data_IF_475709108279
#
_entry.id   IF_475709108279
#
_cell.length_a   1.000
_cell.length_b   1.000
_cell.length_c   1.000
_cell.angle_alpha   90.00
_cell.angle_beta   90.00
_cell.angle_gamma   90.00
#
_symmetry.space_group_name_H-M   'P 1'
#
loop_
_entity.id
_entity.type
_entity.pdbx_description
1 polymer ?
#
# COMPACT_ATOMS: atom_id res chain seq x y z
N UNK A 1 11.97 30.69 77.58
CA UNK A 1 11.43 29.22 77.03
C UNK A 1 9.96 29.18 77.03
N UNK A 2 9.02 29.34 76.46
CA UNK A 2 8.10 27.93 75.94
C UNK A 2 7.31 27.48 77.07
N UNK A 3 5.81 27.55 77.38
CA UNK A 3 4.88 26.68 76.02
C UNK A 3 3.32 26.84 77.01
N UNK A 4 2.73 26.95 75.25
CA UNK A 4 1.34 26.28 75.86
C UNK A 4 0.54 27.61 74.87
N UNK A 5 -0.58 27.07 74.29
CA UNK A 5 -1.45 26.63 73.52
C UNK A 5 -2.04 26.98 72.67
N UNK A 6 -2.57 26.62 71.88
CA UNK A 6 -4.03 26.75 70.90
C UNK A 6 -4.10 27.48 69.72
N UNK A 7 -3.62 27.14 68.39
CA UNK A 7 -4.92 27.79 67.48
C UNK A 7 -5.42 26.54 66.57
N UNK A 8 -6.65 26.39 66.50
CA UNK A 8 -7.85 26.33 65.79
C UNK A 8 -8.26 26.68 64.84
N UNK A 9 -8.24 26.04 63.64
CA UNK A 9 -9.23 26.46 62.32
C UNK A 9 -8.69 26.04 61.14
N UNK A 10 -9.30 25.29 60.60
CA UNK A 10 -9.54 24.35 59.27
C UNK A 10 -10.15 25.63 58.70
N UNK A 11 -9.25 25.94 57.15
CA UNK A 11 -10.39 26.71 55.86
C UNK A 11 -9.89 26.28 55.04
N UNK A 12 -9.98 25.57 54.09
CA UNK A 12 -9.36 24.67 53.13
C UNK A 12 -8.86 25.56 52.17
N UNK A 13 -7.73 25.27 51.40
CA UNK A 13 -7.47 25.44 49.79
C UNK A 13 -6.89 24.32 48.85
N UNK A 14 -6.72 23.49 48.82
CA UNK A 14 -6.50 22.14 47.79
C UNK A 14 -6.17 22.93 46.74
N UNK A 15 -4.81 23.16 46.16
CA UNK A 15 -4.60 23.69 44.76
C UNK A 15 -3.22 23.78 44.75
N UNK A 16 -2.18 23.44 45.00
CA UNK A 16 -1.10 23.58 45.19
C UNK A 16 -0.83 23.67 43.88
N UNK A 17 -0.01 24.65 43.70
CA UNK A 17 0.40 24.87 42.65
C UNK A 17 1.84 24.36 42.23
N UNK A 18 1.74 23.28 41.30
CA UNK A 18 2.97 23.05 40.51
C UNK A 18 2.70 23.85 39.21
N UNK A 19 3.27 24.94 39.28
CA UNK A 19 4.01 25.24 37.81
C UNK A 19 4.62 24.68 37.38
N UNK A 20 4.77 23.48 36.76
CA UNK A 20 5.12 22.80 35.89
C UNK A 20 4.72 22.73 34.07
N UNK A 21 5.33 23.70 34.19
CA UNK A 21 5.26 23.78 32.56
C UNK A 21 6.11 22.93 31.78
N UNK A 22 5.51 21.65 32.00
CA UNK A 22 6.19 20.15 30.85
C UNK A 22 5.47 21.05 29.71
N UNK A 23 6.54 21.33 28.89
CA UNK A 23 6.93 21.44 27.59
C UNK A 23 6.15 20.17 26.95
N UNK A 24 5.00 20.24 26.14
CA UNK A 24 4.56 19.39 25.09
C UNK A 24 5.79 18.72 24.61
N UNK A 25 5.40 17.36 25.26
CA UNK A 25 6.55 15.73 24.55
C UNK A 25 5.93 15.67 23.90
N UNK A 26 5.72 16.30 22.59
CA UNK A 26 5.51 15.09 21.15
C UNK A 26 6.19 13.89 21.75
N UNK A 27 5.96 12.81 21.96
CA UNK A 27 5.98 11.46 22.35
C UNK A 27 6.02 11.39 20.60
N UNK A 28 6.99 11.78 19.98
CA UNK A 28 6.91 10.95 18.40
C UNK A 28 7.51 9.50 19.14
N UNK A 29 6.48 8.85 19.18
CA UNK A 29 6.94 7.97 19.22
C UNK A 29 7.50 7.02 17.47
N UNK A 30 8.33 7.59 17.50
CA UNK A 30 9.01 6.33 16.13
C UNK A 30 9.03 5.23 16.41
N UNK A 31 7.35 5.07 16.51
CA UNK A 31 6.93 3.48 15.87
C UNK A 31 7.15 3.20 14.59
N UNK A 32 8.33 2.49 14.46
CA UNK A 32 8.96 1.94 13.07
C UNK A 32 7.64 0.94 12.33
N UNK A 33 6.96 1.77 11.84
CA UNK A 33 5.53 0.95 10.85
C UNK A 33 6.20 0.41 9.41
N UNK A 34 6.72 -0.44 9.79
CA UNK A 34 7.19 -1.38 8.25
C UNK A 34 6.17 -1.73 7.70
N UNK A 35 6.06 -0.94 6.37
CA UNK A 35 5.03 -1.14 5.51
C UNK A 35 5.58 -1.66 4.37
N UNK A 36 5.81 -3.02 3.77
CA UNK A 36 6.22 -4.05 3.09
C UNK A 36 4.92 -4.75 2.16
N UNK A 37 4.92 -4.64 0.88
CA UNK A 37 4.08 -5.37 0.07
C UNK A 37 5.08 -6.17 -0.65
N UNK A 38 5.51 -7.41 0.28
CA UNK A 38 6.17 -8.52 -0.98
C UNK A 38 5.25 -8.90 -2.36
N UNK A 39 5.83 -9.01 -3.13
CA UNK A 39 5.13 -9.80 -4.37
C UNK A 39 6.46 -10.82 -4.62
N UNK A 40 5.81 -12.16 -4.01
CA UNK A 40 5.93 -12.99 -4.00
C UNK A 40 6.04 -14.01 -5.55
N UNK A 41 7.24 -13.81 -6.35
CA UNK A 41 7.31 -14.93 -7.82
C UNK A 41 6.63 -15.80 -7.72
N UNK A 42 6.26 -16.43 -9.01
CA UNK A 42 5.59 -18.09 -9.10
C UNK A 42 6.57 -18.88 -9.17
N UNK A 43 6.27 -19.62 -8.24
CA UNK A 43 7.09 -20.85 -7.66
C UNK A 43 8.00 -21.87 -8.96
N UNK A 44 7.23 -21.57 -9.71
CA UNK A 44 7.92 -22.46 -11.12
C UNK A 44 8.71 -21.31 -12.11
N UNK A 45 9.08 -20.15 -11.78
CA UNK A 45 9.52 -19.12 -12.70
C UNK A 45 9.06 -18.68 -13.62
N UNK A 46 7.31 -19.16 -14.01
CA UNK A 46 6.64 -19.16 -15.29
C UNK A 46 6.95 -18.07 -15.82
N UNK A 47 6.76 -17.00 -14.90
CA UNK A 47 6.46 -15.81 -15.32
C UNK A 47 8.01 -14.33 -14.56
N UNK A 48 7.63 -13.28 -15.13
CA UNK A 48 8.45 -12.20 -14.93
C UNK A 48 8.12 -11.27 -14.10
N UNK A 49 9.00 -10.45 -13.14
CA UNK A 49 8.44 -9.22 -12.98
C UNK A 49 8.92 -7.90 -12.87
N UNK A 50 8.21 -6.85 -13.74
CA UNK A 50 9.05 -5.94 -14.29
C UNK A 50 8.45 -4.50 -13.46
N UNK A 51 9.32 -4.13 -12.33
CA UNK A 51 8.93 -3.03 -11.66
C UNK A 51 8.83 -1.52 -12.64
N UNK A 52 7.97 -1.05 -11.54
CA UNK A 52 7.85 0.82 -12.33
C UNK A 52 9.01 1.35 -11.74
N UNK A 53 10.15 1.33 -11.91
CA UNK A 53 11.28 2.31 -11.14
C UNK A 53 11.07 3.64 -11.22
N UNK A 54 10.35 3.94 -11.79
CA UNK A 54 9.62 5.78 -12.11
C UNK A 54 8.86 6.16 -10.90
N UNK A 55 7.90 5.02 -10.23
CA UNK A 55 6.86 5.21 -9.31
C UNK A 55 7.71 5.01 -8.13
N UNK A 56 7.74 5.97 -7.24
CA UNK A 56 8.14 6.20 -6.12
C UNK A 56 7.75 5.07 -4.96
N UNK A 57 8.83 3.75 -4.42
CA UNK A 57 8.76 3.21 -3.46
C UNK A 57 8.73 1.95 -4.54
N UNK A 58 8.37 1.79 -5.72
CA UNK A 58 8.48 0.14 -6.07
C UNK A 58 9.78 0.44 -6.60
N UNK A 59 10.38 -1.02 -5.78
CA UNK A 59 11.99 -1.49 -6.50
C UNK A 59 11.85 -2.91 -6.66
N UNK A 60 12.82 -3.27 -7.52
CA UNK A 60 13.46 -5.02 -8.17
C UNK A 60 14.60 -4.78 -7.10
N UNK A 61 14.64 -5.91 -6.33
CA UNK A 61 15.86 -6.56 -5.83
C UNK A 61 17.00 -6.95 -6.72
N UNK A 62 18.53 -7.14 -6.14
CA UNK A 62 19.65 -7.91 -6.61
C UNK A 62 19.55 -9.46 -6.91
N UNK A 63 17.90 -10.05 -6.42
CA UNK A 63 17.66 -11.43 -6.48
C UNK A 63 15.97 -11.99 -7.54
N UNK A 64 15.40 -10.40 -7.75
CA UNK A 64 14.76 -10.74 -8.75
C UNK A 64 13.20 -10.77 -8.05
N UNK A 65 13.00 -10.01 -6.52
CA UNK A 65 11.75 -10.33 -6.19
C UNK A 65 11.70 -8.30 -6.00
N UNK A 66 10.57 -8.35 -5.88
CA UNK A 66 10.07 -6.93 -6.26
C UNK A 66 9.26 -6.64 -4.83
N UNK A 67 9.54 -5.66 -4.43
CA UNK A 67 9.21 -4.99 -3.00
C UNK A 67 9.17 -3.45 -3.69
N UNK A 68 7.74 -3.01 -2.32
CA UNK A 68 7.39 -1.77 -2.79
C UNK A 68 7.19 -1.59 -1.18
N UNK A 69 7.82 -0.44 -1.17
CA UNK A 69 8.30 0.08 0.18
C UNK A 69 8.05 1.91 -0.10
N UNK A 70 7.56 2.37 0.98
CA UNK A 70 7.32 3.92 1.38
C UNK A 70 8.17 4.63 2.12
N UNK A 71 9.48 5.10 1.85
CA UNK A 71 10.43 5.18 2.33
C UNK A 71 12.08 4.89 1.83
N UNK A 72 12.87 5.52 2.19
CA UNK A 72 14.43 5.22 2.37
C UNK A 72 15.17 4.65 3.32
N UNK A 73 14.05 4.67 4.69
CA UNK A 73 14.70 4.72 5.62
C UNK A 73 13.85 5.10 6.63
N UNK A 74 12.22 5.18 6.77
CA UNK A 74 11.27 5.33 7.18
C UNK A 74 10.13 4.58 6.97
N UNK A 75 9.00 4.58 7.95
CA UNK A 75 8.23 2.76 8.35
C UNK A 75 7.27 3.23 7.42
N UNK A 76 7.08 2.90 6.31
CA UNK A 76 5.43 2.04 6.07
C UNK A 76 4.43 3.45 5.75
N UNK A 77 3.07 2.80 5.04
CA UNK A 77 1.94 4.35 5.38
C UNK A 77 1.78 5.34 6.34
N UNK A 78 1.77 6.50 6.14
CA UNK A 78 1.41 7.06 7.01
C UNK A 78 0.06 7.53 7.08
N UNK A 79 -0.38 7.19 9.03
CA UNK A 79 -1.73 7.11 9.13
C UNK A 79 -2.46 8.98 8.66
N UNK A 80 -3.28 9.26 7.92
CA UNK A 80 -4.09 10.40 7.60
C UNK A 80 -3.28 10.01 6.12
N UNK A 81 -2.64 9.46 5.58
CA UNK A 81 -2.44 9.91 3.94
C UNK A 81 -3.08 8.98 3.33
N UNK A 82 -3.01 9.32 1.74
CA UNK A 82 -3.46 8.14 0.71
C UNK A 82 -2.21 8.19 -0.66
N UNK A 83 -1.96 6.99 -0.88
CA UNK A 83 -0.33 6.81 -1.77
C UNK A 83 -1.88 6.00 -3.05
N UNK A 84 -0.89 6.32 -4.01
CA UNK A 84 -1.48 5.49 -5.47
C UNK A 84 0.25 5.15 -6.12
N UNK A 85 -0.09 3.69 -6.53
CA UNK A 85 1.56 3.34 -7.32
C UNK A 85 1.11 2.42 -8.44
N UNK A 86 1.27 3.71 -9.70
CA UNK A 86 0.99 3.32 -10.90
C UNK A 86 -0.54 4.02 -11.38
N UNK A 87 -0.82 4.14 -12.54
CA UNK A 87 -1.85 4.29 -13.15
C UNK A 87 -2.95 3.73 -13.42
N UNK A 88 -4.16 3.64 -13.23
CA UNK A 88 -5.15 3.02 -13.45
C UNK A 88 -5.49 3.31 -14.80
N UNK A 89 -6.72 2.54 -15.17
CA UNK A 89 -7.38 2.58 -16.72
C UNK A 89 -8.05 3.59 -16.82
N UNK A 90 -9.00 3.64 -15.65
CA UNK A 90 -9.90 4.59 -15.57
C UNK A 90 -10.53 4.36 -13.71
N UNK A 91 -10.38 5.92 -13.43
CA UNK A 91 -10.87 5.82 -12.25
C UNK A 91 -12.29 5.52 -11.95
N UNK A 92 -13.15 4.89 -12.49
CA UNK A 92 -14.19 4.35 -12.37
C UNK A 92 -14.37 3.14 -11.36
N UNK A 93 -15.24 3.28 -10.65
CA UNK A 93 -15.27 1.93 -8.74
C UNK A 93 -14.08 2.40 -8.25
N UNK A 94 -13.12 3.29 -8.31
CA UNK A 94 -12.01 3.60 -7.05
C UNK A 94 -11.54 5.22 -6.92
N UNK A 95 -12.34 6.46 -7.70
CA UNK A 95 -12.43 7.26 -7.43
C UNK A 95 -12.84 7.74 -5.97
N UNK A 96 -13.73 7.19 -5.44
CA UNK A 96 -14.52 7.19 -4.01
C UNK A 96 -13.06 6.72 -2.79
N UNK A 97 -12.22 6.17 -3.45
CA UNK A 97 -11.41 5.29 -2.61
C UNK A 97 -9.75 6.58 -1.84
N UNK A 98 -10.02 7.60 -2.61
CA UNK A 98 -9.06 8.49 -2.48
C UNK A 98 -10.03 9.65 -1.08
N UNK A 99 -11.22 9.81 -1.03
CA UNK A 99 -11.93 10.92 -0.27
C UNK A 99 -11.35 11.56 -0.92
N UNK A 100 -11.41 12.18 -1.90
CA UNK A 100 -11.48 13.67 -2.64
C UNK A 100 -9.69 13.86 -2.20
N UNK A 101 -8.62 13.22 -1.51
CA UNK A 101 -7.25 13.74 -1.13
C UNK A 101 -6.75 14.18 -2.97
N UNK A 102 -6.65 13.23 -3.83
CA UNK A 102 -6.32 13.44 -5.21
C UNK A 102 -6.95 12.92 -6.42
N UNK A 103 -7.27 13.62 -7.32
CA UNK A 103 -7.84 12.55 -8.44
C UNK A 103 -6.71 11.46 -9.34
N UNK A 104 -7.12 9.97 -8.91
CA UNK A 104 -6.98 8.92 -9.17
C UNK A 104 -6.49 9.15 -10.59
N UNK A 105 -5.06 9.00 -10.85
CA UNK A 105 -4.21 8.80 -12.06
C UNK A 105 -4.27 8.10 -12.84
N UNK A 106 -4.85 8.09 -13.87
CA UNK A 106 -5.33 7.31 -15.15
C UNK A 106 -4.47 7.03 -16.03
N UNK A 107 -4.37 6.22 -16.97
CA UNK A 107 -3.63 6.07 -18.24
C UNK A 107 -4.53 5.93 -19.43
N UNK A 108 -4.29 5.81 -20.94
CA UNK A 108 -4.87 5.04 -21.53
C UNK A 108 -4.51 3.57 -21.51
N UNK A 109 -3.15 3.19 -21.71
CA UNK A 109 -2.43 1.84 -21.52
C UNK A 109 -1.30 2.01 -20.27
N UNK A 110 -1.79 1.82 -19.42
CA UNK A 110 -0.63 1.43 -17.96
C UNK A 110 0.09 0.42 -18.30
N UNK A 111 -0.19 -0.59 -18.42
CA UNK A 111 0.19 -1.73 -19.12
C UNK A 111 1.48 -1.70 -20.30
N UNK A 112 1.80 -0.67 -20.80
CA UNK A 112 2.27 -0.78 -22.07
C UNK A 112 3.91 -0.90 -21.37
N UNK A 113 4.65 -2.24 -22.51
CA UNK A 113 5.59 -2.43 -22.44
C UNK A 113 6.21 -2.34 -23.75
N UNK A 114 5.99 -1.47 -24.84
CA UNK A 114 6.58 -1.42 -26.16
C UNK A 114 8.06 -0.59 -25.88
N UNK A 115 8.24 -0.07 -25.37
CA UNK A 115 9.52 0.27 -24.73
C UNK A 115 10.28 0.19 -23.63
N UNK A 116 10.19 -1.04 -23.22
CA UNK A 116 9.97 -1.84 -22.17
C UNK A 116 9.31 -1.17 -20.88
N UNK A 117 10.79 -0.73 -19.63
CA UNK A 117 9.93 0.15 -18.79
C UNK A 117 9.81 1.43 -18.70
N UNK A 118 10.07 2.62 -19.77
CA UNK A 118 10.07 3.40 -20.00
C UNK A 118 8.63 3.66 -20.78
N UNK A 119 7.90 2.93 -21.07
CA UNK A 119 6.26 2.79 -21.14
C UNK A 119 5.39 2.35 -20.53
N UNK A 120 6.08 1.82 -19.40
CA UNK A 120 4.85 1.07 -18.63
C UNK A 120 4.61 2.35 -17.28
N UNK A 121 3.05 2.53 -16.99
CA UNK A 121 2.37 3.48 -16.19
C UNK A 121 2.17 2.53 -15.03
N UNK A 122 1.79 1.13 -14.98
CA UNK A 122 1.78 0.42 -13.94
C UNK A 122 2.81 0.88 -12.60
N UNK A 123 2.48 0.52 -11.35
CA UNK A 123 3.48 -0.05 -10.78
C UNK A 123 4.26 -0.86 -10.70
N UNK A 124 3.87 -2.16 -11.22
CA UNK A 124 4.47 -3.31 -12.07
C UNK A 124 3.89 -4.04 -12.98
N UNK A 125 4.56 -4.61 -13.86
CA UNK A 125 4.51 -5.72 -14.80
C UNK A 125 4.41 -7.46 -14.47
N UNK A 126 3.36 -7.96 -14.44
CA UNK A 126 4.02 -9.25 -14.75
C UNK A 126 3.86 -9.94 -16.04
N UNK A 127 5.29 -10.56 -16.55
CA UNK A 127 5.59 -11.08 -18.34
C UNK A 127 5.49 -12.82 -18.38
N UNK A 128 4.97 -13.04 -19.39
CA UNK A 128 4.54 -14.20 -19.71
C UNK A 128 5.80 -14.72 -20.62
N UNK A 129 6.86 -15.18 -19.23
CA UNK A 129 8.05 -15.75 -20.19
C UNK A 129 8.18 -17.15 -21.00
N UNK A 130 6.94 -17.83 -21.25
CA UNK A 130 7.02 -18.99 -21.25
C UNK A 130 6.50 -18.85 -23.02
N UNK A 131 6.30 -20.42 -23.44
CA UNK A 131 5.58 -20.52 -24.61
C UNK A 131 4.64 -20.92 -24.77
N UNK A 132 3.88 -20.89 -23.74
CA UNK A 132 2.51 -21.83 -23.19
C UNK A 132 1.61 -20.34 -22.67
N UNK A 133 0.55 -20.05 -23.12
CA UNK A 133 -0.53 -19.52 -22.27
C UNK A 133 -0.62 -19.66 -20.50
N UNK A 134 -0.47 -18.55 -19.76
CA UNK A 134 -0.81 -18.71 -18.66
C UNK A 134 -1.95 -18.27 -18.08
N UNK A 135 -2.73 -19.02 -16.92
CA UNK A 135 -3.71 -18.52 -16.00
C UNK A 135 -2.85 -17.99 -15.17
N UNK A 136 -2.81 -16.33 -14.67
CA UNK A 136 -2.36 -15.21 -13.76
C UNK A 136 -3.37 -15.28 -12.44
N UNK A 137 -3.11 -16.23 -11.00
CA UNK A 137 -3.80 -15.77 -9.94
C UNK A 137 -2.61 -14.68 -9.10
N UNK A 138 -3.60 -13.73 -8.84
CA UNK A 138 -2.81 -12.21 -7.91
C UNK A 138 -3.51 -12.64 -6.67
N UNK A 139 -3.07 -13.43 -5.67
CA UNK A 139 -3.91 -13.48 -3.90
C UNK A 139 -3.30 -12.21 -3.47
N UNK A 140 -3.83 -11.59 -2.93
CA UNK A 140 -4.30 -10.59 -1.53
C UNK A 140 -4.34 -10.85 0.06
N UNK A 141 -3.01 -11.25 0.53
CA UNK A 141 -3.01 -11.11 2.08
C UNK A 141 -2.69 -10.03 2.85
N UNK A 142 -3.69 -9.11 2.67
CA UNK A 142 -3.84 -7.72 3.29
C UNK A 142 -4.32 -8.18 5.34
N UNK A 143 -3.23 -7.64 6.31
CA UNK A 143 -3.54 -8.38 7.31
C UNK A 143 -4.58 -7.84 7.91
N UNK A 144 -5.64 -8.87 8.10
CA UNK A 144 -6.52 -8.49 8.25
C UNK A 144 -7.70 -7.83 10.22
N UNK A 145 -6.23 -7.41 10.94
CA UNK A 145 -6.17 -7.18 12.00
C UNK A 145 -6.07 -5.60 11.99
N UNK A 146 -6.75 -4.77 11.25
CA UNK A 146 -6.96 -3.39 11.15
C UNK A 146 -7.69 -2.86 11.56
N UNK A 147 -8.20 -2.10 12.78
CA UNK A 147 -8.65 -1.49 13.82
C UNK A 147 -9.07 -0.15 13.46
N UNK A 148 -8.33 0.41 12.11
CA UNK A 148 -8.51 1.68 11.48
C UNK A 148 -9.23 1.02 10.11
N UNK A 149 -10.03 2.28 9.50
CA UNK A 149 -10.53 1.91 8.26
C UNK A 149 -9.69 2.06 7.02
N UNK A 150 -8.54 1.49 7.18
CA UNK A 150 -7.51 1.43 5.76
C UNK A 150 -8.20 0.43 4.29
N UNK A 151 -8.27 1.33 3.44
CA UNK A 151 -8.99 1.13 2.77
C UNK A 151 -7.56 0.81 1.45
N UNK A 152 -8.18 -0.26 0.60
CA UNK A 152 -7.07 -0.67 -0.81
C UNK A 152 -7.96 -0.93 -1.98
N UNK A 153 -7.10 -0.16 -3.00
CA UNK A 153 -7.72 -0.68 -4.36
C UNK A 153 -6.59 -1.57 -5.14
N UNK A 154 -7.11 -2.58 -5.62
CA UNK A 154 -5.78 -3.02 -7.03
C UNK A 154 -6.50 -3.52 -8.22
N UNK A 155 -5.56 -3.03 -9.13
CA UNK A 155 -6.37 -3.44 -10.69
C UNK A 155 -5.00 -4.26 -11.22
N UNK A 156 -5.74 -4.89 -11.96
CA UNK A 156 -5.12 -5.89 -12.89
C UNK A 156 -5.35 -5.31 -14.45
N UNK A 157 -4.49 -5.15 -15.55
CA UNK A 157 -4.87 -4.27 -16.82
C UNK A 157 -4.05 -5.24 -17.68
N UNK A 158 -4.43 -4.86 -18.68
CA UNK A 158 -3.49 -5.68 -20.08
C UNK A 158 -3.74 -5.04 -21.16
N UNK A 159 -2.45 -4.91 -22.28
CA UNK A 159 -2.40 -4.07 -23.16
C UNK A 159 -3.24 -4.99 -24.74
N UNK A 160 -3.82 -4.09 -24.84
CA UNK A 160 -4.86 -4.82 -26.00
C UNK A 160 -4.87 -3.40 -27.36
N UNK A 161 -3.93 -4.14 -28.28
CA UNK A 161 -3.96 -2.97 -29.65
C UNK A 161 -4.10 -1.56 -29.51
N UNK A 162 -2.73 -1.82 -28.22
CA UNK A 162 -2.03 -0.37 -28.33
C UNK A 162 -2.67 0.47 -26.81
N UNK A 163 -3.94 -0.63 -26.10
CA UNK A 163 -4.80 0.40 -25.13
C UNK A 163 -5.26 -0.89 -23.99
N UNK A 164 -5.26 0.15 -23.39
CA UNK A 164 -5.17 -0.99 -21.46
C UNK A 164 -6.66 -1.32 -21.44
N UNK A 165 -6.57 -2.34 -20.82
CA UNK A 165 -8.03 -3.11 -20.19
C UNK A 165 -8.26 -3.64 -19.04
N UNK A 166 -8.87 -3.20 -18.05
CA UNK A 166 -9.06 -3.68 -17.30
C UNK A 166 -9.38 -5.35 -17.12
N UNK A 167 -8.44 -5.80 -16.44
CA UNK A 167 -8.72 -7.51 -16.17
C UNK A 167 -9.26 -8.05 -15.03
N UNK A 168 -9.21 -6.90 -14.03
CA UNK A 168 -9.51 -7.10 -12.40
C UNK A 168 -9.55 -5.96 -11.47
N UNK A 169 -10.40 -5.91 -10.75
CA UNK A 169 -9.97 -4.52 -9.58
C UNK A 169 -11.20 -5.25 -8.36
N UNK A 170 -10.24 -5.12 -7.57
CA UNK A 170 -10.28 -5.41 -6.12
C UNK A 170 -10.21 -4.34 -5.30
N UNK A 171 -11.42 -4.17 -4.07
CA UNK A 171 -11.32 -2.90 -3.36
C UNK A 171 -12.12 -3.42 -1.86
N UNK A 172 -11.42 -2.72 -0.70
CA UNK A 172 -11.90 -3.04 0.58
C UNK A 172 -13.44 -3.26 0.82
N UNK A 173 -13.62 -4.29 1.37
CA UNK A 173 -12.88 -5.21 2.14
C UNK A 173 -12.43 -6.13 1.29
N UNK A 174 -10.94 -6.46 1.09
CA UNK A 174 -10.69 -7.37 -0.08
C UNK A 174 -10.56 -8.74 0.47
N UNK A 175 -11.69 -9.40 -0.43
CA UNK A 175 -11.50 -10.83 0.30
C UNK A 175 -11.40 -11.78 -0.99
N UNK A 176 -10.46 -11.92 -1.26
CA UNK A 176 -10.33 -13.51 -2.56
C UNK A 176 -8.93 -13.25 -3.42
N UNK A 177 -9.01 -13.46 -4.64
CA UNK A 177 -8.32 -13.42 -5.92
C UNK A 177 -8.38 -12.66 -7.05
N UNK A 178 -7.72 -12.23 -7.87
CA UNK A 178 -8.06 -11.48 -9.14
C UNK A 178 -7.45 -12.66 -10.09
N UNK A 179 -8.12 -12.89 -11.30
CA UNK A 179 -7.21 -14.16 -12.17
C UNK A 179 -7.27 -13.09 -13.41
N UNK A 180 -6.30 -13.78 -14.64
CA UNK A 180 -6.04 -12.95 -15.73
C UNK A 180 -5.31 -13.80 -16.56
N UNK A 181 -6.11 -13.97 -17.81
CA UNK A 181 -5.18 -15.02 -18.69
C UNK A 181 -3.74 -13.69 -19.25
N UNK A 182 -2.74 -14.85 -19.47
CA UNK A 182 -1.91 -14.35 -20.29
C UNK A 182 -1.27 -14.96 -21.70
N UNK A 183 -1.31 -14.49 -22.85
CA UNK A 183 -0.81 -14.90 -23.64
C UNK A 183 0.60 -15.16 -23.73
N UNK A 184 1.26 -15.85 -24.91
CA UNK A 184 3.06 -16.09 -25.12
C UNK A 184 3.24 -14.39 -25.36
N UNK A 185 4.28 -14.01 -24.45
CA UNK A 185 4.75 -12.59 -24.73
C UNK A 185 3.70 -11.26 -24.41
N UNK A 186 2.75 -11.32 -24.15
CA UNK A 186 2.07 -10.32 -23.19
C UNK A 186 2.31 -10.24 -21.65
N UNK A 187 1.65 -9.35 -21.33
CA UNK A 187 1.75 -8.61 -19.69
C UNK A 187 0.87 -8.00 -19.44
N UNK A 188 0.57 -8.13 -17.63
CA UNK A 188 -0.69 -7.43 -16.99
C UNK A 188 0.00 -6.68 -16.37
N UNK A 189 -0.36 -5.67 -16.33
CA UNK A 189 0.34 -4.40 -15.49
C UNK A 189 -0.84 -4.84 -13.65
N UNK A 190 0.04 -4.35 -13.14
CA UNK A 190 -0.73 -4.08 -11.61
C UNK A 190 -0.36 -2.51 -10.96
N UNK A 191 -1.79 -2.16 -10.95
CA UNK A 191 -1.72 -1.03 -9.72
C UNK A 191 -2.63 -0.60 -8.54
N UNK A 192 -2.40 0.01 -7.60
CA UNK A 192 -2.81 -0.13 -6.50
C UNK A 192 -3.02 1.47 -5.52
N UNK A 193 -3.67 1.32 -4.57
CA UNK A 193 -4.21 2.22 -3.87
C UNK A 193 -4.17 1.93 -2.72
N UNK A 194 -3.89 2.89 -1.38
CA UNK A 194 -3.55 2.80 -0.21
C UNK A 194 -4.18 3.94 0.54
N UNK A 195 -5.22 3.85 0.91
CA UNK A 195 -5.95 4.96 1.73
C UNK A 195 -5.66 4.27 3.42
N UNK A 196 -5.07 5.00 3.85
CA UNK A 196 -4.95 5.44 5.31
C UNK A 196 -5.33 6.61 6.43
N UNK A 197 -6.70 7.31 5.59
CA UNK A 197 -6.88 8.57 6.07
C UNK A 197 -7.76 7.90 7.67
N UNK A 198 -8.37 6.45 7.84
CA UNK A 198 -9.34 6.36 8.79
C UNK A 198 -8.16 5.22 9.26
N UNK A 199 -7.01 5.76 9.20
CA UNK A 199 -6.12 4.23 9.73
C UNK A 199 -5.97 4.92 11.27
N UNK A 200 -5.54 3.94 12.10
CA UNK A 200 -4.82 4.06 13.48
C UNK A 200 -3.28 3.97 13.59
N UNK A 201 -2.96 4.20 14.30
CA UNK A 201 -0.77 4.40 14.83
C UNK A 201 -0.94 3.15 15.08
N UNK A 202 -1.80 1.81 15.62
CA UNK A 202 -1.61 0.78 15.60
C UNK A 202 -1.79 -0.06 14.80
N UNK A 203 -2.78 0.23 13.55
CA UNK A 203 -2.39 -0.51 12.25
C UNK A 203 -1.16 -0.51 11.63
N UNK A 204 -0.63 -1.77 11.91
CA UNK A 204 0.37 -2.17 10.77
C UNK A 204 -0.20 -2.75 9.48
N UNK A 205 -0.26 -1.61 8.88
CA UNK A 205 -0.31 -1.98 7.09
C UNK A 205 1.02 -3.06 6.48
N UNK A 206 0.69 -4.11 6.64
CA UNK A 206 1.41 -5.58 6.23
C UNK A 206 0.43 -6.30 5.11
N UNK A 207 1.00 -7.00 4.11
CA UNK A 207 0.58 -7.31 3.49
C UNK A 207 1.46 -8.29 2.42
N UNK A 208 0.66 -9.29 1.51
CA UNK A 208 1.93 -9.94 0.69
C UNK A 208 0.51 -10.23 -0.30
N UNK A 209 1.39 -9.45 -1.76
CA UNK A 209 0.67 -10.15 -3.22
C UNK A 209 1.21 -11.96 -3.41
N UNK A 210 0.92 -12.64 -3.68
CA UNK A 210 1.23 -14.03 -4.04
C UNK A 210 0.77 -14.06 -5.36
N UNK A 211 1.45 -14.12 -6.37
CA UNK A 211 1.35 -14.60 -7.68
C UNK A 211 1.86 -16.30 -7.94
N UNK A 212 0.73 -16.59 -8.90
CA UNK A 212 0.68 -18.31 -9.21
C UNK A 212 0.41 -18.18 -10.88
N UNK A 213 1.09 -18.98 -11.59
CA UNK A 213 1.04 -19.11 -12.70
C UNK A 213 0.70 -20.62 -12.95
N UNK A 214 0.09 -20.75 -14.12
CA UNK A 214 -0.37 -22.55 -14.50
C UNK A 214 -0.11 -21.96 -15.96
N UNK A 215 0.08 -22.76 -16.41
CA UNK A 215 -0.47 -22.98 -17.90
C UNK A 215 -1.61 -23.89 -18.56
N UNK A 216 -2.24 -23.04 -19.61
CA UNK A 216 -3.56 -23.73 -20.29
C UNK A 216 -3.32 -24.75 -21.02
#
# INVERSE_FOLDING_TARGET
>A
MNRRDVVVGLGGLVGAGALASGTGAFSAAEVSRQTEIDVVDDSDGLVGLVANEAVSGVRSDTGGELSISIGDDDPGVNVGSVYQFGAFVTDDDVGGITDGTFSVVTADDPSDLSDGQNSLESAFAIVNQTANELTITVEFELNDDIEGGTEYAFELQSSQDGNGTREGLATSPITGQLTAQLATGESIGVSFIVNALDGVTEDAISGSLRLSATAV
#
